data_IF_222839392801
#
_entry.id   IF_222839392801
#
_cell.length_a   1.000
_cell.length_b   1.000
_cell.length_c   1.000
_cell.angle_alpha   90.00
_cell.angle_beta   90.00
_cell.angle_gamma   90.00
#
_symmetry.space_group_name_H-M   'P 1'
#
loop_
_entity.id
_entity.type
_entity.pdbx_description
1 polymer ?
#
# COMPACT_ATOMS: atom_id res chain seq x y z
N UNK A 1 -47.13 55.45 -5.59
CA UNK A 1 -47.40 56.05 -4.38
C UNK A 1 -46.94 54.77 -3.21
N UNK A 2 -46.05 54.54 -2.48
CA UNK A 2 -46.06 54.61 -1.38
C UNK A 2 -46.98 53.23 -0.70
N UNK A 3 -46.07 52.50 0.11
CA UNK A 3 -45.18 52.79 1.38
C UNK A 3 -45.05 51.63 2.17
N UNK A 4 -43.30 51.55 2.43
CA UNK A 4 -43.04 50.50 3.60
C UNK A 4 -44.28 50.52 4.63
N UNK A 5 -43.63 48.96 5.07
CA UNK A 5 -42.84 48.61 6.57
C UNK A 5 -43.74 47.03 7.08
N UNK A 6 -41.48 46.73 6.86
CA UNK A 6 -41.20 46.41 8.82
C UNK A 6 -42.09 45.15 9.66
N UNK A 7 -41.20 44.39 10.17
CA UNK A 7 -41.17 44.21 11.94
C UNK A 7 -40.67 42.77 11.35
N UNK A 8 -39.68 42.67 12.44
CA UNK A 8 -39.02 41.77 14.07
C UNK A 8 -39.15 40.11 13.52
N UNK A 9 -38.44 39.38 14.47
CA UNK A 9 -37.02 39.34 14.63
C UNK A 9 -36.29 38.09 14.89
N UNK A 10 -35.24 38.29 14.84
CA UNK A 10 -34.67 36.62 15.43
C UNK A 10 -32.89 36.83 15.64
N UNK A 11 -32.02 37.50 15.82
CA UNK A 11 -30.78 37.96 16.04
C UNK A 11 -29.79 36.57 15.91
N UNK A 12 -28.50 36.99 15.20
CA UNK A 12 -27.36 36.17 15.20
C UNK A 12 -26.47 36.52 16.15
N UNK A 13 -24.91 36.08 15.53
CA UNK A 13 -24.41 35.20 16.01
C UNK A 13 -23.10 35.55 17.06
N UNK A 14 -21.96 34.61 16.95
CA UNK A 14 -20.96 34.01 17.41
C UNK A 14 -20.00 34.37 18.70
N UNK A 15 -19.08 33.55 19.32
CA UNK A 15 -17.88 34.24 19.96
C UNK A 15 -17.44 33.07 20.90
N UNK A 16 -16.23 32.61 20.52
CA UNK A 16 -15.51 31.78 21.58
C UNK A 16 -14.71 33.46 22.58
N UNK A 17 -14.15 32.58 23.61
CA UNK A 17 -13.27 32.00 24.27
C UNK A 17 -12.28 31.64 25.20
N UNK A 18 -11.45 31.75 25.70
CA UNK A 18 -10.52 30.71 26.14
C UNK A 18 -10.47 31.07 27.85
N UNK A 19 -9.68 29.48 28.44
CA UNK A 19 -9.91 29.50 29.88
C UNK A 19 -9.10 30.65 31.08
N UNK A 20 -9.07 30.13 32.32
CA UNK A 20 -8.16 29.30 32.74
C UNK A 20 -8.24 28.56 34.36
N UNK A 21 -7.53 27.93 34.62
CA UNK A 21 -6.33 27.17 36.09
C UNK A 21 -7.71 27.11 36.94
N UNK A 22 -6.79 25.86 38.06
CA UNK A 22 -7.02 25.28 38.91
C UNK A 22 -8.11 25.41 39.83
N UNK A 23 -8.78 24.00 40.43
CA UNK A 23 -7.88 23.22 41.98
C UNK A 23 -8.19 21.95 42.07
N UNK A 24 -7.22 21.53 42.84
CA UNK A 24 -7.79 20.33 43.57
C UNK A 24 -8.39 20.16 45.01
N UNK A 25 -9.07 19.31 45.43
CA UNK A 25 -8.71 18.91 46.66
C UNK A 25 -8.70 17.47 46.90
N UNK A 26 -7.87 17.05 47.88
CA UNK A 26 -7.59 15.38 48.28
C UNK A 26 -7.68 15.08 49.10
N UNK A 27 -8.12 13.09 48.77
CA UNK A 27 -8.68 12.39 50.01
C UNK A 27 -8.64 11.07 49.59
N UNK A 28 -8.34 9.98 50.41
CA UNK A 28 -6.71 9.14 50.19
C UNK A 28 -6.91 7.41 49.93
N UNK A 29 -5.79 7.42 50.12
CA UNK A 29 -5.18 5.55 50.29
C UNK A 29 -6.51 4.12 50.72
N UNK A 30 -5.97 3.31 49.95
CA UNK A 30 -5.81 1.67 50.19
C UNK A 30 -6.57 0.80 49.38
N UNK A 31 -6.10 -0.29 49.05
CA UNK A 31 -5.21 -1.18 49.59
C UNK A 31 -4.76 -2.42 48.37
N UNK A 32 -3.37 -2.35 47.90
CA UNK A 32 -2.74 -3.81 47.49
C UNK A 32 -3.76 -4.46 47.04
N UNK A 33 -3.63 -5.55 45.66
CA UNK A 33 -3.37 -7.00 45.60
C UNK A 33 -2.27 -7.36 44.55
N UNK A 34 -1.27 -7.70 45.10
CA UNK A 34 -0.04 -8.48 43.66
C UNK A 34 -0.60 -8.70 42.11
N UNK A 35 -0.43 -8.62 41.47
CA UNK A 35 0.23 -9.55 39.95
C UNK A 35 1.13 -9.70 39.74
N UNK A 36 2.02 -10.74 39.91
CA UNK A 36 3.61 -11.47 39.45
C UNK A 36 3.62 -10.69 38.33
N UNK A 37 5.21 -10.74 38.60
CA UNK A 37 6.07 -10.65 38.30
C UNK A 37 6.29 -11.57 36.62
N UNK A 38 6.09 -11.36 35.86
CA UNK A 38 6.64 -11.95 34.66
C UNK A 38 8.04 -12.46 34.32
N UNK A 39 8.45 -13.19 34.60
CA UNK A 39 9.91 -14.31 34.56
C UNK A 39 9.99 -13.74 32.54
N UNK A 40 11.43 -13.15 32.31
CA UNK A 40 12.20 -13.06 30.96
C UNK A 40 11.59 -14.39 29.95
N UNK A 41 10.30 -14.26 29.42
CA UNK A 41 10.96 -15.79 28.30
C UNK A 41 12.07 -16.22 27.58
N UNK A 42 12.83 -17.59 27.78
CA UNK A 42 13.66 -17.38 27.73
C UNK A 42 13.31 -17.48 25.64
N UNK A 43 14.71 -16.68 24.85
CA UNK A 43 14.22 -16.86 23.47
C UNK A 43 14.11 -18.38 23.03
N UNK A 44 13.49 -18.83 22.15
CA UNK A 44 13.76 -20.36 21.77
C UNK A 44 14.68 -20.18 20.50
N UNK A 45 15.65 -20.82 20.97
CA UNK A 45 16.75 -21.03 20.40
C UNK A 45 16.46 -21.17 18.72
N UNK A 46 17.00 -20.11 17.98
CA UNK A 46 16.59 -20.67 16.34
C UNK A 46 17.98 -21.73 15.92
N UNK A 47 17.05 -23.14 15.96
CA UNK A 47 17.63 -24.13 14.81
C UNK A 47 18.34 -23.51 13.80
N UNK A 48 19.87 -23.71 13.63
CA UNK A 48 20.69 -23.20 12.59
C UNK A 48 20.16 -23.62 11.51
N UNK A 49 19.81 -22.77 10.63
CA UNK A 49 18.79 -23.06 9.40
C UNK A 49 20.14 -23.54 8.16
N UNK A 50 19.86 -24.75 7.12
CA UNK A 50 20.64 -25.36 6.59
C UNK A 50 21.67 -24.44 5.42
N UNK A 51 22.30 -23.77 5.03
CA UNK A 51 23.08 -22.61 4.57
C UNK A 51 23.09 -23.49 3.29
N UNK A 52 21.55 -23.35 2.16
CA UNK A 52 21.33 -23.88 1.49
C UNK A 52 22.25 -23.59 0.37
N UNK A 53 22.97 -23.46 -0.85
CA UNK A 53 23.87 -23.19 -1.63
C UNK A 53 23.11 -22.25 -2.09
N UNK A 54 24.17 -21.31 -2.71
CA UNK A 54 23.64 -19.34 -3.30
C UNK A 54 22.99 -20.34 -4.06
N UNK A 55 21.64 -20.36 -4.55
CA UNK A 55 20.85 -20.27 -6.12
C UNK A 55 21.24 -19.25 -6.95
N UNK A 56 21.24 -19.20 -8.17
CA UNK A 56 21.56 -18.19 -8.96
C UNK A 56 20.03 -17.56 -8.96
N UNK A 57 20.11 -16.25 -8.55
CA UNK A 57 18.48 -14.96 -8.11
C UNK A 57 18.70 -13.98 -9.21
N UNK A 58 17.82 -14.35 -10.05
CA UNK A 58 17.77 -12.75 -10.82
C UNK A 58 16.94 -11.82 -10.41
N UNK A 59 17.30 -10.55 -11.05
CA UNK A 59 16.75 -9.56 -10.34
C UNK A 59 15.37 -9.19 -11.69
N UNK A 60 14.33 -8.34 -11.24
CA UNK A 60 13.23 -7.90 -11.83
C UNK A 60 13.64 -6.20 -11.62
N UNK A 61 13.31 -5.81 -12.68
CA UNK A 61 13.27 -4.48 -12.91
C UNK A 61 11.75 -3.91 -13.37
N UNK A 62 11.07 -3.10 -13.39
CA UNK A 62 9.96 -2.35 -13.56
C UNK A 62 10.18 -0.76 -13.86
N UNK A 63 10.39 -0.23 -15.17
CA UNK A 63 10.41 0.52 -15.70
C UNK A 63 9.22 1.22 -16.39
N UNK A 64 9.07 2.78 -15.92
CA UNK A 64 7.98 3.39 -16.54
C UNK A 64 8.11 4.03 -17.04
N UNK A 65 7.39 4.80 -18.45
CA UNK A 65 7.78 5.52 -19.36
C UNK A 65 8.33 6.96 -19.08
N UNK A 66 8.37 7.79 -17.86
CA UNK A 66 9.03 8.61 -17.44
C UNK A 66 10.44 8.59 -16.99
N UNK A 67 11.13 7.31 -17.50
CA UNK A 67 12.43 7.21 -17.20
C UNK A 67 12.87 6.48 -15.69
N UNK A 68 11.71 6.67 -14.42
CA UNK A 68 11.64 5.68 -13.20
C UNK A 68 12.12 4.40 -13.00
N UNK A 69 12.84 3.55 -12.59
CA UNK A 69 12.87 2.24 -12.63
C UNK A 69 12.61 1.69 -10.81
N UNK A 70 12.08 0.89 -10.87
CA UNK A 70 12.53 0.06 -9.47
C UNK A 70 12.95 -1.19 -9.63
N UNK A 71 13.92 -1.88 -8.84
CA UNK A 71 14.46 -2.86 -8.61
C UNK A 71 13.55 -3.71 -7.51
N UNK A 72 13.50 -5.06 -7.89
CA UNK A 72 12.93 -6.19 -7.29
C UNK A 72 13.83 -7.38 -6.84
N UNK A 73 14.29 -7.97 -6.05
CA UNK A 73 15.14 -8.96 -5.65
C UNK A 73 14.26 -9.55 -5.06
N UNK A 74 13.19 -9.79 -4.18
CA UNK A 74 12.40 -10.80 -3.53
C UNK A 74 11.14 -11.00 -4.02
N UNK A 75 10.48 -11.56 -3.59
CA UNK A 75 8.90 -11.52 -3.94
C UNK A 75 8.40 -10.22 -3.10
N UNK A 76 7.75 -9.59 -4.14
CA UNK A 76 7.03 -8.03 -3.99
C UNK A 76 5.73 -7.95 -3.65
N UNK A 77 4.94 -7.15 -3.09
CA UNK A 77 3.80 -7.15 -3.67
C UNK A 77 3.61 -5.59 -4.17
N UNK A 78 2.84 -5.73 -5.43
CA UNK A 78 3.03 -4.37 -6.17
C UNK A 78 1.75 -3.69 -6.20
N UNK A 79 1.31 -2.76 -5.77
CA UNK A 79 0.54 -1.69 -5.76
C UNK A 79 0.37 -0.08 -5.60
N UNK A 80 -0.42 0.20 -6.12
CA UNK A 80 -0.42 1.87 -6.08
C UNK A 80 0.19 2.95 -5.74
N UNK A 81 0.80 2.65 -4.27
CA UNK A 81 2.01 3.10 -3.81
C UNK A 81 3.49 2.86 -3.75
N UNK A 82 3.58 1.82 -4.61
CA UNK A 82 4.74 1.38 -5.39
C UNK A 82 4.81 1.82 -6.69
N UNK A 83 3.71 1.95 -7.66
CA UNK A 83 4.15 2.70 -9.04
C UNK A 83 3.62 4.28 -9.01
N UNK A 84 2.97 5.08 -7.49
CA UNK A 84 2.80 6.28 -7.36
C UNK A 84 4.04 7.09 -8.12
N UNK A 85 5.24 6.81 -8.17
CA UNK A 85 6.20 6.85 -8.70
C UNK A 85 6.59 7.33 -9.94
N UNK A 86 5.75 6.37 -11.14
CA UNK A 86 5.99 6.50 -12.40
C UNK A 86 4.71 7.45 -13.18
N UNK A 87 3.60 7.98 -12.47
CA UNK A 87 2.87 8.77 -12.84
C UNK A 87 1.50 8.90 -12.21
N UNK A 88 0.88 9.38 -12.93
CA UNK A 88 -0.91 10.00 -12.19
C UNK A 88 -1.95 9.19 -12.08
N UNK A 89 -1.72 8.15 -13.30
CA UNK A 89 -1.98 6.62 -13.82
C UNK A 89 -2.04 5.99 -13.04
N UNK A 90 -1.35 6.02 -11.85
CA UNK A 90 -0.99 5.36 -10.67
C UNK A 90 -2.34 4.90 -9.65
N UNK A 91 -3.01 5.97 -10.37
CA UNK A 91 -4.72 6.59 -9.32
C UNK A 91 -5.53 5.04 -9.83
N UNK A 92 -5.33 4.45 -10.81
CA UNK A 92 -5.89 3.31 -11.32
C UNK A 92 -5.62 2.24 -10.76
N UNK A 93 -4.57 2.01 -10.00
CA UNK A 93 -3.90 0.52 -9.31
C UNK A 93 -4.56 0.44 -7.56
N UNK A 94 -4.66 -1.11 -7.52
CA UNK A 94 -5.18 -1.18 -5.97
C UNK A 94 -3.77 -1.51 -5.57
N UNK A 95 -4.08 -1.48 -3.88
CA UNK A 95 -2.93 -2.18 -2.97
C UNK A 95 -3.37 -3.22 -2.24
N UNK A 96 -3.13 -4.28 -2.86
CA UNK A 96 -1.69 -4.35 -3.62
C UNK A 96 -2.36 -4.90 -4.94
N UNK A 97 -2.05 -4.77 -6.25
CA UNK A 97 -2.56 -4.70 -7.89
C UNK A 97 -2.13 -6.61 -8.06
N UNK A 98 -1.04 -6.89 -7.87
CA UNK A 98 -0.42 -8.26 -8.05
C UNK A 98 0.75 -8.05 -7.30
N UNK A 99 1.10 -10.20 -7.37
CA UNK A 99 2.19 -9.99 -6.68
C UNK A 99 3.48 -10.83 -7.44
N UNK A 100 4.95 -10.28 -7.29
CA UNK A 100 5.46 -11.03 -7.80
C UNK A 100 6.32 -12.26 -7.28
N UNK A 101 6.62 -13.26 -7.80
CA UNK A 101 6.97 -14.40 -7.12
C UNK A 101 8.38 -14.27 -7.87
N UNK A 102 9.43 -14.97 -7.05
CA UNK A 102 10.65 -15.29 -7.64
C UNK A 102 11.11 -17.00 -7.42
N UNK A 103 10.98 -17.59 -8.48
CA UNK A 103 11.38 -19.13 -8.44
C UNK A 103 12.91 -19.03 -9.09
N UNK A 104 13.96 -18.81 -8.47
CA UNK A 104 15.48 -19.02 -8.94
C UNK A 104 15.61 -17.54 -9.53
N UNK A 105 15.87 -18.07 -11.12
CA UNK A 105 15.69 -16.78 -12.09
C UNK A 105 14.62 -16.76 -12.24
N UNK A 106 13.80 -17.05 -12.60
CA UNK A 106 12.41 -16.79 -13.36
C UNK A 106 11.33 -16.06 -12.29
N UNK A 107 10.59 -15.00 -12.93
CA UNK A 107 9.41 -14.70 -11.75
C UNK A 107 8.23 -14.91 -12.26
N UNK A 108 7.34 -14.92 -11.24
CA UNK A 108 6.21 -14.99 -11.98
C UNK A 108 5.02 -13.90 -11.33
N UNK A 109 3.67 -13.45 -12.11
CA UNK A 109 2.63 -12.64 -11.47
C UNK A 109 1.83 -13.38 -11.10
N UNK A 110 0.87 -12.41 -10.12
CA UNK A 110 -0.06 -13.47 -9.59
C UNK A 110 -0.86 -12.15 -9.45
N UNK A 111 -2.02 -11.98 -9.89
CA UNK A 111 -3.37 -10.99 -9.69
C UNK A 111 -4.12 -11.09 -8.52
N UNK A 112 -3.96 -9.89 -8.06
CA UNK A 112 -4.13 -9.65 -6.61
C UNK A 112 -5.78 -9.70 -6.93
N UNK A 113 -6.30 -10.82 -6.07
CA UNK A 113 -7.79 -10.91 -5.90
C UNK A 113 -8.47 -9.85 -5.69
N UNK A 114 -7.82 -9.15 -4.53
CA UNK A 114 -8.69 -7.94 -4.28
C UNK A 114 -8.20 -6.64 -4.96
N UNK A 115 -8.19 -6.42 -6.10
CA UNK A 115 -7.54 -5.49 -7.44
C UNK A 115 -9.08 -5.84 -7.95
N UNK A 116 -9.14 -3.97 -8.14
CA UNK A 116 -10.45 -3.03 -9.09
C UNK A 116 -9.92 -3.63 -10.43
N UNK A 117 -9.09 -3.55 -10.96
CA UNK A 117 -8.86 -3.48 -11.95
C UNK A 117 -7.88 -4.27 -12.92
N UNK A 118 -7.84 -5.17 -13.83
CA UNK A 118 -7.30 -6.56 -14.27
C UNK A 118 -5.53 -5.88 -14.27
N UNK A 119 -4.97 -6.68 -13.99
CA UNK A 119 -3.63 -6.76 -14.19
C UNK A 119 -3.36 -7.29 -15.69
N UNK A 120 -2.43 -6.39 -16.52
CA UNK A 120 -2.42 -7.03 -17.95
C UNK A 120 -0.71 -6.94 -18.11
N UNK A 121 -0.55 -8.57 -18.63
CA UNK A 121 0.44 -8.65 -19.11
C UNK A 121 0.67 -9.03 -20.87
N UNK A 122 1.59 -7.47 -21.13
CA UNK A 122 1.45 -7.19 -22.65
C UNK A 122 -0.05 -7.04 -23.54
N UNK A 123 -0.89 -6.60 -22.62
CA UNK A 123 -2.31 -6.25 -22.74
C UNK A 123 -3.68 -6.84 -22.60
N UNK A 124 -3.15 -8.44 -22.18
CA UNK A 124 -3.76 -9.18 -21.62
C UNK A 124 -4.31 -9.54 -20.30
N UNK A 125 -5.17 -9.94 -19.82
CA UNK A 125 -5.36 -10.32 -18.42
C UNK A 125 -4.92 -11.56 -18.05
N UNK A 126 -4.40 -11.19 -17.09
CA UNK A 126 -3.35 -11.83 -15.89
C UNK A 126 -4.72 -12.68 -15.08
N UNK A 127 -5.17 -13.71 -15.43
CA UNK A 127 -6.30 -14.44 -14.57
C UNK A 127 -6.02 -15.05 -13.52
N UNK A 128 -4.72 -15.96 -13.91
CA UNK A 128 -4.00 -16.95 -13.32
C UNK A 128 -2.35 -16.38 -12.88
N UNK A 129 -1.61 -17.09 -12.22
CA UNK A 129 -0.43 -17.08 -11.90
C UNK A 129 0.66 -17.00 -14.06
N UNK A 130 0.87 -16.05 -14.16
CA UNK A 130 1.70 -16.34 -15.91
C UNK A 130 2.95 -15.55 -15.15
N UNK A 131 3.98 -16.58 -15.94
CA UNK A 131 5.48 -16.37 -15.85
C UNK A 131 5.73 -14.64 -16.66
N UNK A 132 6.66 -14.24 -16.05
CA UNK A 132 7.15 -13.03 -16.78
C UNK A 132 8.31 -12.84 -17.34
N UNK A 133 8.32 -12.47 -18.82
CA UNK A 133 10.49 -12.70 -19.60
C UNK A 133 10.44 -11.16 -19.45
N UNK A 134 11.80 -10.80 -19.59
CA UNK A 134 12.59 -9.69 -20.26
C UNK A 134 11.95 -9.12 -21.12
N UNK A 135 11.50 -7.81 -21.40
CA UNK A 135 11.09 -7.19 -22.37
C UNK A 135 9.50 -7.36 -22.23
N UNK A 136 8.76 -7.78 -21.51
CA UNK A 136 7.22 -7.77 -21.44
C UNK A 136 6.74 -6.07 -20.40
N UNK A 137 5.67 -6.24 -20.74
CA UNK A 137 5.27 -5.19 -20.40
C UNK A 137 3.90 -5.29 -19.15
N UNK A 138 3.84 -4.31 -17.93
CA UNK A 138 2.89 -4.80 -16.96
C UNK A 138 2.16 -3.74 -16.49
N UNK A 139 0.65 -3.87 -16.87
CA UNK A 139 -0.07 -2.52 -16.38
C UNK A 139 -1.43 -2.56 -15.85
N UNK A 140 -2.05 -1.88 -15.61
CA UNK A 140 -3.42 -1.88 -15.10
C UNK A 140 -5.06 -1.80 -16.16
N UNK A 141 -5.86 -2.29 -16.11
CA UNK A 141 -6.92 -1.74 -17.11
C UNK A 141 -7.78 -2.39 -16.71
N UNK A 142 -8.74 -2.74 -18.12
CA UNK A 142 -9.88 -3.71 -18.57
C UNK A 142 -9.39 -3.91 -20.17
N UNK A 143 -9.26 -5.19 -20.15
CA UNK A 143 -8.66 -6.11 -21.74
C UNK A 143 -9.80 -5.88 -22.38
N UNK A 144 -11.58 -6.11 -22.44
CA UNK A 144 -12.32 -6.20 -22.88
C UNK A 144 -12.84 -4.87 -23.77
N UNK A 145 -12.59 -3.47 -23.11
CA UNK A 145 -11.92 -2.02 -23.55
C UNK A 145 -10.47 -1.78 -24.01
N UNK A 146 -9.57 -2.55 -24.52
CA UNK A 146 -8.39 -2.29 -24.58
C UNK A 146 -8.29 -1.33 -23.21
N UNK A 147 -8.12 -1.06 -22.64
CA UNK A 147 -7.71 -0.04 -22.02
C UNK A 147 -6.80 -0.23 -21.15
N UNK A 148 -5.40 0.66 -21.07
CA UNK A 148 -3.90 0.21 -20.38
C UNK A 148 -3.94 1.15 -19.88
N UNK A 149 -3.36 1.32 -18.80
CA UNK A 149 -2.71 2.35 -17.49
C UNK A 149 -1.51 2.12 -16.65
N UNK A 150 -0.92 2.97 -16.94
CA UNK A 150 0.66 2.64 -16.72
C UNK A 150 1.44 1.53 -17.43
N UNK A 151 1.84 1.60 -18.35
CA UNK A 151 2.49 0.05 -18.55
C UNK A 151 3.59 0.85 -17.83
N UNK A 152 4.23 -0.64 -18.05
CA UNK A 152 5.49 -0.59 -16.87
C UNK A 152 6.51 -1.72 -17.79
N UNK A 153 7.53 -1.58 -18.11
CA UNK A 153 8.47 -2.28 -18.84
C UNK A 153 9.41 -3.24 -17.87
N UNK A 154 9.04 -4.50 -18.08
CA UNK A 154 10.14 -5.45 -17.18
C UNK A 154 11.23 -5.84 -17.70
N UNK A 155 12.36 -5.47 -17.01
CA UNK A 155 13.44 -5.51 -17.37
C UNK A 155 14.27 -6.98 -16.41
N UNK A 156 14.46 -8.26 -17.12
CA UNK A 156 14.84 -9.37 -16.01
C UNK A 156 16.66 -8.72 -15.98
N UNK A 157 17.53 -8.96 -14.85
CA UNK A 157 19.20 -9.03 -15.08
C UNK A 157 19.27 -10.17 -14.19
N UNK A 158 20.21 -11.07 -14.97
CA UNK A 158 20.55 -12.45 -14.65
C UNK A 158 21.65 -12.05 -13.60
#
# INVERSE_FOLDING_TARGET
ARLMRDALNGKAPTLEPAGPLLTSPRRPKKTTKKKAKRKPKEKPKKKAEPKLPPVPVSTLILEGSTGASITIKIDTSIGKSTVSRFGKDAQFWSEPQFRLERSGTDWTVFHGSRAKNETLLNGKNVTKSQPVMDGDQLAVGRESKGIIKLPLKVKIRK
#
